data_IF_973139163940
#
_entry.id   IF_973139163940
#
_cell.length_a   1.000
_cell.length_b   1.000
_cell.length_c   1.000
_cell.angle_alpha   90.00
_cell.angle_beta   90.00
_cell.angle_gamma   90.00
#
_symmetry.space_group_name_H-M   'P 1'
#
loop_
_entity.id
_entity.type
_entity.pdbx_description
1 polymer ?
#
# COMPACT_ATOMS: atom_id res chain seq x y z
N UNK A 1 -31.09 -17.72 17.15
CA UNK A 1 -31.10 -18.11 15.53
C UNK A 1 -30.43 -19.33 15.56
N UNK A 2 -30.89 -19.99 14.67
CA UNK A 2 -29.81 -21.03 14.02
C UNK A 2 -28.61 -20.40 13.90
N UNK A 3 -27.39 -21.38 13.78
CA UNK A 3 -26.29 -21.15 13.64
C UNK A 3 -26.22 -21.46 11.67
N UNK A 4 -25.70 -20.26 11.06
CA UNK A 4 -25.53 -21.09 9.58
C UNK A 4 -24.20 -21.90 9.38
N UNK A 5 -24.46 -22.85 8.61
CA UNK A 5 -23.50 -23.73 8.05
C UNK A 5 -22.74 -23.69 7.30
N UNK A 6 -21.70 -24.14 6.96
CA UNK A 6 -20.85 -24.05 5.36
C UNK A 6 -19.93 -25.13 5.54
N UNK A 7 -19.19 -25.56 4.92
CA UNK A 7 -17.92 -26.17 4.45
C UNK A 7 -16.91 -25.56 4.67
N UNK A 8 -16.69 -24.58 3.87
CA UNK A 8 -15.26 -23.17 4.38
C UNK A 8 -15.97 -21.55 4.90
N UNK A 9 -15.53 -21.46 5.99
CA UNK A 9 -15.47 -19.97 6.17
C UNK A 9 -13.93 -19.34 6.05
N UNK A 10 -13.92 -18.28 5.08
CA UNK A 10 -12.65 -17.16 4.87
C UNK A 10 -13.07 -16.44 5.88
N UNK A 11 -11.78 -16.04 6.75
CA UNK A 11 -12.04 -14.56 7.38
C UNK A 11 -10.98 -13.73 6.47
N UNK A 12 -11.19 -12.83 6.40
CA UNK A 12 -10.41 -11.42 5.33
C UNK A 12 -10.61 -11.74 3.91
N UNK A 13 -10.80 -10.86 3.21
CA UNK A 13 -11.11 -10.80 1.85
C UNK A 13 -10.25 -10.01 1.03
N UNK A 14 -8.98 -9.99 1.51
CA UNK A 14 -7.68 -10.02 0.24
C UNK A 14 -7.78 -10.84 -1.08
N UNK A 15 -6.10 -10.48 -1.13
CA UNK A 15 -6.02 -11.56 -2.35
C UNK A 15 -6.34 -13.48 -1.76
N UNK A 16 -5.56 -13.43 -0.65
CA UNK A 16 -5.49 -14.69 -0.30
C UNK A 16 -6.93 -15.64 0.02
N UNK A 17 -7.87 -14.26 0.44
CA UNK A 17 -9.04 -14.54 0.61
C UNK A 17 -10.03 -14.79 -0.06
N UNK A 18 -9.72 -13.76 -0.99
CA UNK A 18 -10.74 -13.76 -2.27
C UNK A 18 -10.86 -14.71 -2.95
N UNK A 19 -9.71 -15.48 -3.58
CA UNK A 19 -9.11 -16.42 -4.18
C UNK A 19 -9.31 -17.61 -3.46
N UNK A 20 -8.95 -17.99 -2.56
CA UNK A 20 -9.80 -19.44 -1.58
C UNK A 20 -10.98 -19.22 -1.78
N UNK A 21 -11.82 -18.02 -1.50
CA UNK A 21 -12.95 -18.37 -1.11
C UNK A 21 -13.93 -18.84 -2.34
N UNK A 22 -13.31 -18.63 -4.03
CA UNK A 22 -13.79 -18.73 -5.30
C UNK A 22 -13.13 -19.97 -5.45
N UNK A 23 -12.15 -20.69 -4.87
CA UNK A 23 -11.63 -21.46 -5.55
C UNK A 23 -12.46 -22.75 -4.60
N UNK A 24 -12.82 -22.66 -3.34
CA UNK A 24 -13.48 -23.53 -2.78
C UNK A 24 -14.63 -23.57 -2.95
N UNK A 25 -15.60 -22.80 -3.37
CA UNK A 25 -16.71 -22.54 -4.10
C UNK A 25 -16.92 -23.53 -5.29
N UNK A 26 -15.66 -23.16 -6.65
CA UNK A 26 -15.55 -24.14 -7.59
C UNK A 26 -15.74 -25.41 -7.52
N UNK A 27 -14.83 -25.63 -6.14
CA UNK A 27 -14.81 -27.38 -6.20
C UNK A 27 -16.27 -27.27 -5.81
N UNK A 28 -17.39 -26.69 -5.54
CA UNK A 28 -18.31 -27.72 -4.98
C UNK A 28 -18.69 -27.35 -3.52
N UNK A 29 -17.91 -26.89 -2.64
CA UNK A 29 -18.24 -26.70 -1.56
C UNK A 29 -19.41 -25.18 -0.91
N UNK A 30 -19.94 -24.85 0.26
CA UNK A 30 -20.62 -24.02 0.51
C UNK A 30 -20.05 -23.40 1.10
N UNK A 31 -19.59 -21.80 0.84
CA UNK A 31 -18.59 -20.89 1.75
C UNK A 31 -18.42 -19.72 1.60
N UNK A 32 -18.42 -19.59 3.26
CA UNK A 32 -19.12 -18.06 3.39
C UNK A 32 -17.18 -17.36 3.18
N UNK A 33 -17.39 -15.52 3.60
CA UNK A 33 -16.04 -14.92 3.45
C UNK A 33 -16.70 -13.85 4.60
N UNK A 34 -15.84 -13.48 5.63
CA UNK A 34 -15.85 -12.65 6.50
C UNK A 34 -15.23 -11.49 5.99
N UNK A 35 -15.45 -9.93 5.49
CA UNK A 35 -14.36 -8.82 5.67
C UNK A 35 -14.84 -7.53 6.47
N UNK A 36 -14.04 -6.86 7.36
CA UNK A 36 -14.71 -5.95 8.16
C UNK A 36 -14.53 -4.29 7.42
N UNK A 37 -13.82 -4.23 6.48
CA UNK A 37 -13.62 -3.20 5.97
C UNK A 37 -13.71 -3.10 4.16
N UNK A 38 -13.18 -3.75 3.30
CA UNK A 38 -13.09 -3.75 1.94
C UNK A 38 -13.23 -4.94 1.31
N UNK A 39 -13.87 -5.31 0.31
CA UNK A 39 -13.40 -6.61 -0.04
C UNK A 39 -12.21 -6.13 -1.44
N UNK A 40 -11.37 -7.22 -1.52
CA UNK A 40 -10.19 -7.32 -2.27
C UNK A 40 -8.90 -6.41 -1.14
N UNK A 41 -9.64 -6.21 0.32
CA UNK A 41 -8.50 -6.25 1.01
C UNK A 41 -7.81 -5.06 0.75
N UNK A 42 -6.13 -4.82 1.84
CA UNK A 42 -5.57 -3.51 1.16
C UNK A 42 -4.66 -3.95 0.06
N UNK A 43 -4.53 -5.13 -0.60
CA UNK A 43 -4.06 -4.96 -1.97
C UNK A 43 -4.84 -3.95 -2.74
N UNK A 44 -6.14 -4.16 -3.41
CA UNK A 44 -7.37 -3.76 -3.95
C UNK A 44 -6.90 -1.91 -3.68
N UNK A 45 -7.18 -1.46 -2.18
CA UNK A 45 -8.13 -0.77 -1.57
C UNK A 45 -6.88 0.40 -1.43
N UNK A 46 -6.02 0.02 -0.63
CA UNK A 46 -4.93 0.74 -0.22
C UNK A 46 -3.11 0.62 -0.36
N UNK A 47 -3.67 -0.14 -1.10
CA UNK A 47 -1.52 -1.15 -1.96
C UNK A 47 -1.72 -1.30 -3.29
N UNK A 48 -1.73 -2.05 -3.26
CA UNK A 48 -0.99 -2.97 -5.09
C UNK A 48 -1.39 -1.85 -6.14
N UNK A 49 -2.89 -2.04 -6.41
CA UNK A 49 -3.52 -1.46 -7.26
C UNK A 49 -3.63 0.21 -7.49
N UNK A 50 -3.94 0.62 -6.50
CA UNK A 50 -3.78 2.02 -6.43
C UNK A 50 -2.33 2.54 -6.78
N UNK A 51 -1.51 2.00 -5.97
CA UNK A 51 0.16 2.46 -6.13
C UNK A 51 0.51 1.81 -7.73
N UNK A 52 0.07 0.84 -8.37
CA UNK A 52 0.68 0.68 -9.64
C UNK A 52 -0.47 1.57 -10.45
N UNK A 53 -1.61 1.85 -10.22
CA UNK A 53 -2.10 3.03 -11.25
C UNK A 53 -1.70 4.68 -10.73
N UNK A 54 -0.98 4.30 -9.89
CA UNK A 54 -0.16 6.27 -9.82
C UNK A 54 1.03 6.19 -10.43
N UNK A 55 1.98 5.16 -10.54
CA UNK A 55 3.03 4.53 -10.87
C UNK A 55 3.27 4.82 -12.26
N UNK A 56 1.87 3.94 -13.02
CA UNK A 56 1.81 4.37 -14.36
C UNK A 56 1.39 5.89 -14.94
N UNK A 57 1.17 6.74 -13.87
CA UNK A 57 0.46 8.09 -14.66
C UNK A 57 1.87 8.60 -14.34
N UNK A 58 2.61 8.62 -13.46
CA UNK A 58 4.10 8.61 -13.32
C UNK A 58 4.91 8.62 -14.55
N UNK A 59 5.00 7.31 -14.97
CA UNK A 59 5.62 6.62 -16.29
C UNK A 59 4.80 7.42 -17.26
N UNK A 60 3.87 7.62 -17.49
CA UNK A 60 3.26 8.02 -18.69
C UNK A 60 3.84 9.55 -19.06
N UNK A 61 3.75 10.47 -17.90
CA UNK A 61 4.47 11.48 -17.50
C UNK A 61 5.76 11.55 -17.81
N UNK A 62 6.57 10.77 -17.75
CA UNK A 62 8.00 10.36 -17.86
C UNK A 62 8.06 10.08 -19.52
N UNK A 63 7.42 9.30 -19.74
CA UNK A 63 7.48 9.22 -21.53
C UNK A 63 7.03 10.87 -22.18
N UNK A 64 6.20 11.27 -21.52
CA UNK A 64 5.87 12.55 -22.50
C UNK A 64 7.38 13.65 -22.66
N UNK A 65 8.22 13.67 -21.83
CA UNK A 65 9.44 13.85 -21.37
C UNK A 65 10.57 13.42 -22.23
N UNK A 66 9.94 12.49 -22.66
CA UNK A 66 11.21 11.20 -23.68
C UNK A 66 10.53 11.57 -24.35
N UNK A 67 9.62 11.94 -25.48
CA UNK A 67 8.56 11.67 -26.39
C UNK A 67 9.62 11.84 -27.77
N UNK A 68 10.51 12.40 -27.63
CA UNK A 68 11.30 12.90 -28.85
C UNK A 68 11.94 11.31 -29.07
N UNK A 69 12.55 10.97 -28.18
CA UNK A 69 13.10 9.63 -28.29
C UNK A 69 12.51 8.51 -29.17
N UNK A 70 11.29 8.94 -29.68
CA UNK A 70 10.20 7.87 -30.14
C UNK A 70 10.06 8.70 -31.28
N UNK A 71 10.78 9.75 -31.64
CA UNK A 71 10.07 10.81 -33.24
C UNK A 71 8.43 11.50 -32.81
N UNK A 72 8.40 11.53 -31.75
CA UNK A 72 7.33 12.37 -31.56
C UNK A 72 7.42 13.53 -30.28
N UNK A 73 6.33 14.70 -31.06
CA UNK A 73 6.70 16.04 -30.23
C UNK A 73 5.60 16.30 -29.30
N UNK A 74 5.65 16.50 -28.29
CA UNK A 74 5.00 17.05 -26.93
C UNK A 74 5.21 18.27 -26.70
N UNK A 75 4.59 19.29 -26.67
CA UNK A 75 4.46 20.59 -26.55
C UNK A 75 3.61 20.61 -24.34
N UNK A 76 4.48 21.10 -23.72
CA UNK A 76 4.37 21.16 -22.76
C UNK A 76 3.80 19.83 -21.63
N UNK A 77 4.42 19.30 -21.18
CA UNK A 77 3.95 18.04 -19.99
C UNK A 77 3.52 18.83 -18.89
N UNK A 78 2.53 18.93 -18.03
CA UNK A 78 2.12 18.99 -17.03
C UNK A 78 1.37 18.22 -16.10
N UNK A 79 0.63 18.34 -15.28
CA UNK A 79 0.30 17.38 -14.34
C UNK A 79 -0.74 17.70 -13.67
N UNK A 80 -1.35 17.26 -12.99
CA UNK A 80 -2.85 17.42 -12.11
C UNK A 80 -2.50 16.56 -11.01
N UNK A 81 -1.89 16.09 -10.08
CA UNK A 81 -1.89 15.60 -8.73
C UNK A 81 -3.22 15.09 -8.35
N UNK A 82 -4.34 16.14 -8.11
CA UNK A 82 -5.80 15.79 -8.12
C UNK A 82 -6.35 14.60 -8.83
N UNK A 83 -6.33 14.74 -9.94
CA UNK A 83 -6.58 13.99 -10.99
C UNK A 83 -5.72 12.81 -11.42
N UNK A 84 -4.31 13.05 -11.03
CA UNK A 84 -4.15 11.15 -11.28
C UNK A 84 -4.09 10.70 -9.57
N UNK A 85 -4.47 10.88 -8.41
CA UNK A 85 -4.98 10.85 -7.46
C UNK A 85 -6.33 9.97 -7.44
N UNK A 86 -7.38 10.38 -7.62
CA UNK A 86 -8.70 10.48 -8.31
C UNK A 86 -8.73 8.96 -9.19
N UNK A 87 -8.22 9.40 -10.40
CA UNK A 87 -7.82 8.34 -11.48
C UNK A 87 -7.47 6.90 -10.41
N UNK A 88 -6.22 6.61 -9.35
CA UNK A 88 -5.73 5.63 -8.98
C UNK A 88 -6.95 5.15 -8.10
N UNK A 89 -7.85 5.97 -7.19
CA UNK A 89 -8.65 5.58 -6.51
C UNK A 89 -10.00 5.06 -7.69
N UNK A 90 -10.59 5.61 -8.95
CA UNK A 90 -10.96 5.01 -9.57
C UNK A 90 -11.06 3.57 -10.09
N UNK A 91 -9.57 3.01 -10.19
CA UNK A 91 -9.35 1.96 -10.53
C UNK A 91 -8.96 0.92 -9.65
N UNK A 92 -8.90 2.06 -7.65
CA UNK A 92 -9.34 0.73 -7.28
C UNK A 92 -10.56 0.02 -6.50
N UNK A 93 -11.85 1.51 -7.03
CA UNK A 93 -12.87 1.22 -6.63
C UNK A 93 -13.95 0.24 -7.27
N UNK A 94 -13.06 0.06 -9.60
CA UNK A 94 -13.61 -0.90 -9.86
C UNK A 94 -13.29 -2.45 -9.89
N UNK A 95 -11.93 -2.32 -9.46
CA UNK A 95 -11.06 -3.81 -9.30
C UNK A 95 -11.98 -4.73 -7.59
N UNK A 96 -12.00 -3.33 -6.77
CA UNK A 96 -12.96 -4.06 -5.54
C UNK A 96 -14.52 -3.91 -5.78
N UNK A 97 -14.80 -3.34 -6.83
CA UNK A 97 -16.46 -4.02 -7.13
C UNK A 97 -16.43 -5.01 -8.05
N UNK A 98 -15.40 -5.22 -8.84
CA UNK A 98 -15.61 -6.64 -9.51
C UNK A 98 -14.81 -7.95 -8.55
N UNK A 99 -14.73 -7.67 -7.74
CA UNK A 99 -14.32 -8.92 -6.25
C UNK A 99 -15.76 -9.15 -5.70
N UNK A 100 -16.78 -7.93 -5.02
CA UNK A 100 -18.28 -8.34 -4.74
C UNK A 100 -18.86 -9.17 -6.31
N UNK A 101 -18.70 -8.70 -7.66
CA UNK A 101 -19.40 -9.33 -8.57
C UNK A 101 -18.79 -10.72 -8.60
N UNK A 102 -17.54 -11.16 -8.57
CA UNK A 102 -17.35 -12.53 -8.74
C UNK A 102 -17.60 -12.99 -7.10
N UNK A 103 -17.86 -12.63 -5.84
CA UNK A 103 -18.32 -13.28 -4.94
C UNK A 103 -20.04 -13.67 -5.23
N UNK A 104 -20.58 -13.03 -5.93
CA UNK A 104 -21.81 -13.40 -6.56
C UNK A 104 -21.76 -14.27 -7.37
N UNK A 105 -21.02 -14.17 -8.21
CA UNK A 105 -21.22 -15.26 -9.24
C UNK A 105 -20.42 -16.99 -8.77
N UNK A 106 -19.83 -16.73 -7.98
CA UNK A 106 -19.89 -18.27 -7.68
C UNK A 106 -20.15 -18.55 -5.95
N UNK A 107 -21.23 -17.77 -5.80
CA UNK A 107 -22.10 -18.48 -5.03
C UNK A 107 -21.55 -18.54 -3.65
N UNK A 108 -20.43 -17.43 -3.46
CA UNK A 108 -20.04 -17.08 -2.09
C UNK A 108 -20.57 -16.28 -1.00
N UNK A 109 -20.99 -16.53 0.14
CA UNK A 109 -22.20 -16.22 1.39
C UNK A 109 -20.90 -14.68 1.85
N UNK A 110 -21.41 -13.70 1.61
CA UNK A 110 -20.16 -11.88 2.11
C UNK A 110 -20.76 -11.80 3.34
N UNK A 111 -20.37 -11.80 4.72
CA UNK A 111 -20.40 -11.12 5.88
C UNK A 111 -19.19 -10.07 5.78
N UNK A 112 -19.80 -8.91 5.64
CA UNK A 112 -19.55 -7.83 6.15
C UNK A 112 -19.53 -7.31 7.69
N UNK A 113 -18.16 -7.22 8.39
CA UNK A 113 -18.30 -7.52 10.41
C UNK A 113 -16.61 -7.95 10.63
N UNK A 114 -16.29 -7.87 12.10
CA UNK A 114 -14.68 -8.58 12.38
C UNK A 114 -16.06 -9.35 13.02
N UNK A 115 -14.75 -10.65 12.40
CA UNK A 115 -14.54 -12.24 12.83
C UNK A 115 -14.10 -12.79 14.36
N UNK A 116 -14.52 -13.62 15.02
CA UNK A 116 -14.23 -13.84 15.99
C UNK A 116 -14.08 -15.49 16.40
N UNK A 117 -13.15 -15.86 16.96
CA UNK A 117 -12.91 -17.19 17.15
C UNK A 117 -13.33 -17.56 18.35
N UNK A 118 -14.58 -17.59 18.81
CA UNK A 118 -15.12 -18.22 20.34
C UNK A 118 -14.52 -20.01 20.41
N UNK A 119 -15.05 -20.80 19.60
CA UNK A 119 -14.66 -21.99 19.39
C UNK A 119 -14.14 -22.62 18.27
N UNK A 120 -13.43 -23.96 18.44
CA UNK A 120 -13.16 -24.75 17.50
C UNK A 120 -14.47 -24.97 16.19
N UNK A 121 -14.35 -24.81 14.86
CA UNK A 121 -15.11 -24.85 13.96
C UNK A 121 -16.49 -23.68 13.96
N UNK A 122 -16.38 -22.60 14.86
CA UNK A 122 -17.28 -21.69 15.09
C UNK A 122 -16.84 -19.97 15.10
N UNK A 123 -17.44 -19.30 14.04
CA UNK A 123 -16.98 -18.10 13.93
C UNK A 123 -18.50 -17.39 14.53
N UNK A 124 -18.21 -15.94 15.06
CA UNK A 124 -19.22 -15.12 15.36
C UNK A 124 -18.76 -13.79 14.56
N UNK A 125 -19.76 -13.19 14.01
CA UNK A 125 -19.23 -12.01 13.05
C UNK A 125 -19.97 -10.36 13.77
N UNK A 126 -19.38 -10.33 14.17
CA UNK A 126 -20.06 -8.79 14.93
C UNK A 126 -20.10 -7.98 13.94
N UNK A 127 -21.69 -7.68 13.26
CA UNK A 127 -21.80 -6.79 12.31
C UNK A 127 -22.30 -4.93 12.49
N UNK A 128 -22.97 -4.24 12.24
CA UNK A 128 -23.63 -3.26 12.47
C UNK A 128 -25.07 -3.38 13.02
N UNK A 129 -25.39 -4.33 12.55
CA UNK A 129 -27.31 -5.38 12.90
C UNK A 129 -26.99 -6.02 13.65
N UNK A 130 -25.89 -6.12 14.17
CA UNK A 130 -25.89 -7.50 15.65
C UNK A 130 -24.54 -8.23 15.04
N UNK A 131 -24.67 -9.60 16.10
CA UNK A 131 -23.48 -10.97 15.76
C UNK A 131 -24.51 -12.08 14.83
N UNK A 132 -24.07 -12.42 14.57
CA UNK A 132 -24.15 -13.69 13.57
C UNK A 132 -23.07 -14.64 13.85
N UNK A 133 -23.51 -15.83 14.16
CA UNK A 133 -22.97 -17.39 14.47
C UNK A 133 -22.53 -18.23 13.73
N UNK A 134 -21.80 -18.34 12.67
CA UNK A 134 -21.69 -19.25 11.75
C UNK A 134 -20.71 -20.45 12.17
N UNK A 135 -20.75 -21.47 11.27
CA UNK A 135 -20.19 -22.81 12.31
C UNK A 135 -19.63 -23.67 10.69
N UNK A 136 -18.53 -24.08 10.20
CA UNK A 136 -17.39 -24.99 9.43
C UNK A 136 -16.84 -25.89 9.73
N UNK A 137 -16.41 -27.06 8.78
CA UNK A 137 -15.33 -27.73 8.56
C UNK A 137 -14.31 -27.16 8.66
N UNK A 138 -13.86 -26.47 8.03
CA UNK A 138 -12.83 -25.73 8.13
C UNK A 138 -13.13 -24.31 7.82
N UNK A 139 -11.62 -23.49 8.87
CA UNK A 139 -11.56 -22.02 8.61
C UNK A 139 -10.43 -21.73 8.26
N UNK A 140 -10.19 -20.81 6.74
CA UNK A 140 -8.86 -20.21 6.51
C UNK A 140 -9.23 -18.91 7.13
N UNK A 141 -7.63 -18.35 7.66
CA UNK A 141 -7.48 -17.16 8.47
C UNK A 141 -6.44 -16.70 7.63
N UNK A 142 -6.97 -15.60 6.82
CA UNK A 142 -6.30 -14.56 5.49
C UNK A 142 -6.58 -13.08 5.65
N UNK A 143 -6.16 -12.85 7.35
CA UNK A 143 -6.42 -11.34 7.53
C UNK A 143 -5.58 -10.51 7.19
N UNK A 144 -4.38 -10.69 6.67
CA UNK A 144 -3.37 -10.26 5.95
C UNK A 144 -2.61 -9.09 6.78
N UNK A 145 -2.24 -8.20 6.44
CA UNK A 145 -0.75 -7.38 7.96
C UNK A 145 -1.50 -6.09 7.55
N UNK A 146 -1.21 -5.17 8.77
CA UNK A 146 -0.94 -3.86 9.03
C UNK A 146 0.40 -3.62 8.50
N UNK A 147 0.49 -1.95 8.26
CA UNK A 147 1.54 -0.84 8.69
C UNK A 147 2.13 -0.84 10.03
N UNK A 148 3.88 -1.33 10.42
CA UNK A 148 3.99 -0.98 11.79
C UNK A 148 4.05 0.09 11.71
N UNK A 149 3.68 0.85 13.05
CA UNK A 149 4.14 2.19 13.25
C UNK A 149 5.11 1.82 14.60
N UNK A 150 6.55 2.89 13.78
CA UNK A 150 8.06 3.27 14.64
C UNK A 150 7.40 4.10 15.17
N UNK A 151 8.07 3.73 17.06
CA UNK A 151 7.92 5.03 17.99
C UNK A 151 8.86 6.24 17.53
N UNK A 152 7.89 7.45 17.72
CA UNK A 152 8.62 8.77 17.24
C UNK A 152 8.78 9.14 15.74
N UNK A 153 8.27 8.07 14.86
CA UNK A 153 8.14 8.04 13.88
C UNK A 153 6.49 8.08 12.73
N UNK A 154 5.76 7.99 13.81
CA UNK A 154 4.15 8.05 13.62
C UNK A 154 3.91 8.85 12.63
N UNK A 155 2.83 8.14 11.60
CA UNK A 155 2.63 9.06 10.62
C UNK A 155 0.74 10.54 11.40
N UNK A 156 1.01 11.27 10.88
CA UNK A 156 0.22 12.42 11.45
C UNK A 156 -1.07 12.84 10.41
N UNK A 157 -0.21 12.29 9.16
CA UNK A 157 -1.25 12.70 7.97
C UNK A 157 -0.96 14.14 7.30
N UNK A 158 -0.23 14.93 7.80
CA UNK A 158 0.40 16.24 7.60
C UNK A 158 1.80 16.31 6.71
N UNK A 159 2.79 16.42 8.54
CA UNK A 159 4.08 16.00 7.84
C UNK A 159 4.63 14.91 7.53
N UNK A 160 4.31 13.87 8.32
CA UNK A 160 4.25 12.34 8.26
C UNK A 160 3.46 11.72 7.71
N UNK A 161 3.12 11.36 6.51
CA UNK A 161 2.57 10.25 6.24
C UNK A 161 2.65 8.45 6.23
N UNK A 162 1.36 8.26 6.29
CA UNK A 162 1.69 6.50 5.86
C UNK A 162 1.67 6.65 4.36
N UNK A 163 1.69 5.02 4.25
CA UNK A 163 1.19 4.70 2.80
C UNK A 163 -0.12 4.77 2.26
N UNK A 164 -1.20 5.03 3.35
CA UNK A 164 -2.65 5.73 2.85
C UNK A 164 -3.10 7.06 3.12
N UNK A 165 -1.91 8.17 3.18
CA UNK A 165 -1.66 9.44 3.38
C UNK A 165 -0.93 9.49 1.62
N UNK A 166 -0.07 8.67 1.81
CA UNK A 166 0.51 9.23 0.18
C UNK A 166 -0.13 8.96 -1.30
N UNK A 167 -0.97 7.61 -0.43
CA UNK A 167 -2.36 7.50 -1.60
C UNK A 167 -3.22 8.16 -2.01
N UNK A 168 -3.43 9.34 -1.29
CA UNK A 168 -4.29 10.42 -1.49
C UNK A 168 -3.93 11.44 -0.85
N UNK A 169 -2.62 11.68 -1.47
CA UNK A 169 -2.18 13.01 -1.20
C UNK A 169 -2.77 14.14 -2.05
N UNK A 170 -3.05 15.53 -1.30
CA UNK A 170 -3.43 16.99 -1.68
C UNK A 170 -2.44 17.75 -2.23
N UNK A 171 -1.08 17.40 -2.05
CA UNK A 171 -0.02 18.36 -2.43
C UNK A 171 1.03 17.69 -2.60
N UNK A 172 2.04 17.88 -3.81
CA UNK A 172 3.21 18.00 -3.84
C UNK A 172 4.28 17.88 -3.25
N UNK A 173 5.30 17.16 -2.24
CA UNK A 173 6.24 16.85 -1.75
C UNK A 173 7.55 17.84 -3.20
N UNK A 174 8.06 19.12 -2.58
CA UNK A 174 9.02 19.51 -2.98
C UNK A 174 10.60 18.59 -2.31
N UNK A 175 10.38 18.54 -1.11
CA UNK A 175 11.52 17.67 -0.62
C UNK A 175 11.16 16.46 0.13
N UNK A 176 11.23 15.13 -0.63
CA UNK A 176 10.66 14.09 0.36
C UNK A 176 11.95 13.65 0.92
N UNK A 177 11.75 12.97 2.11
CA UNK A 177 11.93 11.59 3.00
C UNK A 177 11.45 10.74 2.74
N UNK A 178 11.39 9.57 2.22
CA UNK A 178 11.02 8.31 2.55
C UNK A 178 11.78 7.06 3.49
N UNK A 179 11.12 7.07 4.66
CA UNK A 179 11.92 6.14 5.56
C UNK A 179 11.49 4.78 5.50
N UNK A 180 12.51 3.80 5.19
CA UNK A 180 12.46 2.41 4.42
C UNK A 180 12.14 1.89 2.88
N UNK A 181 13.32 1.26 2.42
CA UNK A 181 13.09 0.84 1.05
C UNK A 181 13.00 -0.22 0.39
N UNK A 182 11.69 -0.81 1.34
CA UNK A 182 10.75 -1.90 0.64
C UNK A 182 10.21 -1.56 -0.22
N UNK A 183 9.43 -2.76 -0.56
CA UNK A 183 8.38 -2.23 -2.59
C UNK A 183 7.62 -1.39 -1.81
N UNK A 184 7.17 -1.11 -0.71
CA UNK A 184 6.01 0.50 -0.25
C UNK A 184 6.95 1.85 -0.75
N UNK A 185 8.13 1.70 0.03
CA UNK A 185 9.01 3.09 0.46
C UNK A 185 9.00 3.05 -1.24
N UNK A 186 9.89 2.36 -1.56
CA UNK A 186 10.76 2.45 -2.87
C UNK A 186 9.32 2.78 -4.35
N UNK A 187 8.30 2.24 -4.09
CA UNK A 187 7.40 2.52 -4.85
C UNK A 187 6.70 3.91 -4.94
N UNK A 188 6.55 5.01 -3.58
CA UNK A 188 6.19 6.22 -3.45
C UNK A 188 7.67 6.93 -3.69
N UNK A 189 8.64 6.64 -3.20
CA UNK A 189 9.73 7.17 -3.74
C UNK A 189 9.79 7.79 -5.07
N UNK A 190 9.79 6.51 -6.36
CA UNK A 190 9.81 6.32 -7.37
C UNK A 190 8.31 7.15 -8.60
N UNK A 191 7.51 6.92 -7.46
CA UNK A 191 5.89 8.21 -8.10
C UNK A 191 6.47 9.71 -7.89
N UNK A 192 7.02 9.80 -6.60
CA UNK A 192 7.09 11.46 -6.52
C UNK A 192 8.20 12.04 -6.73
N UNK A 193 9.36 11.27 -7.18
CA UNK A 193 10.89 11.61 -7.31
C UNK A 193 10.33 11.67 -9.41
N UNK A 194 9.82 11.17 -10.02
CA UNK A 194 9.26 10.93 -11.28
C UNK A 194 7.98 12.21 -11.25
N UNK A 195 7.33 12.78 -10.21
CA UNK A 195 6.89 13.59 -10.72
C UNK A 195 7.55 15.19 -10.10
N UNK A 196 9.05 15.56 -9.93
CA UNK A 196 9.71 16.03 -9.68
C UNK A 196 10.36 16.59 -8.27
N UNK A 197 9.50 15.30 -7.27
CA UNK A 197 10.37 15.69 -6.14
C UNK A 197 11.75 15.53 -5.76
N UNK A 198 12.41 16.16 -5.00
CA UNK A 198 13.76 16.13 -4.43
C UNK A 198 13.57 14.88 -3.33
N UNK A 199 13.70 13.75 -4.21
CA UNK A 199 13.69 12.61 -2.98
C UNK A 199 14.84 11.74 -2.56
N UNK A 200 14.92 11.87 -0.81
CA UNK A 200 16.00 10.70 0.15
C UNK A 200 15.47 9.60 0.15
N UNK A 201 16.10 8.40 -0.04
CA UNK A 201 15.76 7.10 0.86
C UNK A 201 16.16 6.80 1.60
N UNK A 202 15.98 6.74 2.95
CA UNK A 202 16.95 5.85 4.30
C UNK A 202 17.02 4.69 4.42
N UNK A 203 17.46 3.75 4.59
CA UNK A 203 17.58 2.12 4.78
C UNK A 203 18.53 2.20 5.76
N UNK A 204 18.03 1.14 6.82
CA UNK A 204 18.79 0.37 8.05
C UNK A 204 19.64 -0.15 7.57
N UNK A 205 18.89 -1.29 6.25
CA UNK A 205 19.92 -2.08 6.56
C UNK A 205 20.75 -1.93 4.95
N UNK A 206 22.10 -2.67 4.79
CA UNK A 206 23.12 -2.88 3.71
C UNK A 206 22.96 -2.73 2.00
N UNK A 207 21.51 -2.26 2.16
CA UNK A 207 20.73 -2.48 0.38
C UNK A 207 19.18 -2.22 0.84
N UNK A 208 18.76 -1.60 -0.45
CA UNK A 208 17.19 -1.40 -0.88
C UNK A 208 17.06 -2.54 -0.93
N UNK A 209 15.75 -2.83 -1.26
CA UNK A 209 14.99 -3.87 -1.01
C UNK A 209 15.48 -4.95 -0.71
N UNK A 210 15.43 -4.96 0.84
CA UNK A 210 16.29 -5.49 1.39
C UNK A 210 15.98 -7.91 1.35
N UNK A 211 15.17 -8.12 0.88
CA UNK A 211 14.47 -9.19 0.73
C UNK A 211 14.51 -9.78 -0.57
N UNK A 212 14.74 -8.50 -1.79
CA UNK A 212 15.10 -9.29 -2.77
C UNK A 212 16.48 -9.71 -3.28
N UNK A 213 17.02 -10.68 -4.12
CA UNK A 213 18.19 -10.86 -4.69
C UNK A 213 18.95 -9.74 -4.38
N UNK A 214 19.99 -10.10 -4.12
CA UNK A 214 21.05 -8.84 -3.72
C UNK A 214 21.63 -8.01 -4.93
N UNK A 215 22.04 -8.63 -6.23
CA UNK A 215 21.93 -8.68 -7.91
C UNK A 215 20.68 -7.73 -8.16
N UNK A 216 19.87 -8.31 -8.10
CA UNK A 216 18.64 -7.63 -8.43
C UNK A 216 18.23 -5.59 -7.71
N UNK A 217 18.32 -6.13 -5.78
CA UNK A 217 18.35 -4.57 -5.37
C UNK A 217 19.73 -3.81 -6.44
N UNK A 218 21.14 -4.19 -6.34
CA UNK A 218 22.00 -3.31 -6.77
C UNK A 218 21.62 -2.70 -7.89
N UNK A 219 21.35 -3.76 -8.76
CA UNK A 219 20.32 -3.09 -10.31
C UNK A 219 19.33 -2.10 -10.47
N UNK A 220 18.21 -2.49 -9.43
CA UNK A 220 17.44 -1.19 -9.10
C UNK A 220 17.97 0.11 -8.20
N UNK A 221 18.34 0.31 -7.07
CA UNK A 221 19.48 1.24 -6.96
C UNK A 221 20.22 1.95 -7.86
N UNK A 222 20.77 1.30 -8.95
CA UNK A 222 21.85 1.95 -10.08
C UNK A 222 20.87 2.93 -11.07
N UNK A 223 19.35 1.95 -11.01
CA UNK A 223 18.65 2.78 -11.86
C UNK A 223 17.58 3.89 -11.05
N UNK A 224 16.97 3.48 -9.92
CA UNK A 224 16.83 4.96 -9.21
C UNK A 224 17.70 6.35 -9.04
N UNK A 225 19.16 5.65 -8.27
CA UNK A 225 20.26 7.26 -8.40
C UNK A 225 20.19 7.69 -10.06
N UNK A 226 20.54 7.08 -11.27
CA UNK A 226 20.16 7.73 -12.06
C UNK A 226 18.95 8.48 -12.46
N UNK A 227 18.16 7.89 -11.74
CA UNK A 227 16.41 8.93 -11.88
C UNK A 227 16.53 9.58 -10.99
N UNK A 228 17.94 10.56 -10.40
CA UNK A 228 17.81 11.79 -9.17
C UNK A 228 17.26 11.11 -7.86
N UNK A 229 17.29 10.05 -7.59
CA UNK A 229 17.08 9.78 -5.89
C UNK A 229 18.42 9.83 -5.05
N UNK A 230 18.15 9.96 -4.35
CA UNK A 230 19.48 10.10 -2.95
C UNK A 230 18.91 8.99 -2.30
N UNK A 231 19.57 7.83 -1.73
CA UNK A 231 19.88 6.97 -1.49
C UNK A 231 21.02 6.36 -0.54
N UNK A 232 20.16 6.31 1.04
CA UNK A 232 21.61 6.42 2.30
C UNK A 232 20.89 4.93 2.52
N UNK A 233 21.75 4.05 2.72
CA UNK A 233 22.13 2.92 2.86
C UNK A 233 22.72 2.64 4.54
N UNK A 234 22.39 1.56 5.07
CA UNK A 234 23.11 1.75 6.95
C UNK A 234 22.68 2.76 7.14
N UNK A 235 21.69 3.48 7.23
CA UNK A 235 21.63 4.90 7.53
C UNK A 235 19.94 5.00 8.59
N UNK A 236 19.74 5.11 9.69
CA UNK A 236 18.30 5.07 9.95
C UNK A 236 18.13 6.42 11.05
N UNK A 237 16.50 7.10 10.40
CA UNK A 237 16.19 8.04 11.32
C UNK A 237 16.06 8.08 12.79
N UNK A 238 16.61 9.04 13.28
CA UNK A 238 16.80 8.52 14.91
C UNK A 238 15.93 9.60 15.52
N UNK A 239 15.37 10.66 14.91
CA UNK A 239 14.09 11.65 15.58
C UNK A 239 13.72 12.49 14.10
N UNK A 240 12.65 12.68 14.11
CA UNK A 240 11.73 13.68 13.38
C UNK A 240 11.53 15.56 14.27
N UNK A 241 12.06 16.39 14.18
CA UNK A 241 11.59 17.55 14.54
C UNK A 241 10.57 18.63 13.59
N UNK A 242 9.41 17.90 14.01
CA UNK A 242 8.07 18.39 12.83
C UNK A 242 7.98 20.05 13.43
N UNK A 243 7.78 21.14 12.47
CA UNK A 243 7.71 21.93 12.50
C UNK A 243 6.17 22.57 11.82
N UNK A 244 5.40 22.25 12.39
CA UNK A 244 3.85 22.59 11.48
C UNK A 244 3.72 24.06 10.83
N UNK A 245 3.33 23.42 9.65
CA UNK A 245 3.39 24.83 8.49
C UNK A 245 4.88 25.32 7.79
N UNK A 246 6.14 24.69 8.17
CA UNK A 246 7.17 24.86 7.36
C UNK A 246 7.69 23.18 7.39
N UNK A 247 7.76 22.44 7.82
CA UNK A 247 8.40 21.10 7.62
C UNK A 247 8.85 20.01 8.26
N UNK A 248 9.77 19.36 8.08
CA UNK A 248 10.62 18.34 9.15
C UNK A 248 12.01 18.04 9.30
N UNK A 249 12.61 18.12 10.46
CA UNK A 249 14.20 18.15 10.35
C UNK A 249 14.25 16.68 10.40
N UNK A 250 14.82 16.04 9.91
CA UNK A 250 15.07 14.47 10.22
C UNK A 250 16.68 14.49 10.97
N UNK A 251 16.71 13.64 11.99
CA UNK A 251 18.16 13.64 12.36
C UNK A 251 18.52 12.18 11.36
N UNK A 252 19.68 12.20 10.78
CA UNK A 252 19.78 10.95 10.22
C UNK A 252 21.03 10.39 10.58
N UNK A 253 21.23 8.98 11.05
CA UNK A 253 22.38 8.48 11.62
C UNK A 253 23.02 7.92 10.55
N UNK A 254 24.34 7.83 10.03
CA UNK A 254 24.95 6.98 9.15
C UNK A 254 26.59 6.76 9.51
N UNK A 255 26.64 6.12 9.63
CA UNK A 255 28.11 5.31 10.39
C UNK A 255 28.69 6.10 11.94
N UNK A 256 27.80 6.19 12.36
CA UNK A 256 27.73 6.91 13.62
C UNK A 256 27.79 7.90 13.99
N UNK A 257 27.54 8.69 12.71
CA UNK A 257 27.46 9.97 12.67
C UNK A 257 26.04 10.40 12.46
N UNK A 258 25.40 11.71 13.24
CA UNK A 258 23.97 12.28 13.30
C UNK A 258 24.32 13.32 12.25
N UNK A 259 23.58 13.67 11.27
CA UNK A 259 23.63 14.35 10.75
C UNK A 259 22.36 15.29 10.38
N UNK A 260 21.40 16.21 10.07
CA UNK A 260 19.95 16.88 10.14
C UNK A 260 20.44 17.55 8.72
N UNK A 261 18.83 16.83 8.04
CA UNK A 261 18.36 17.77 7.10
C UNK A 261 16.82 18.19 7.07
N UNK A 262 16.46 18.78 6.13
CA UNK A 262 15.06 19.03 6.45
C UNK A 262 14.35 18.92 5.09
N UNK A 263 13.24 18.57 4.84
CA UNK A 263 12.32 18.24 4.04
C UNK A 263 10.87 18.21 4.31
N UNK A 264 10.00 18.81 3.62
CA UNK A 264 8.68 18.90 4.07
C UNK A 264 7.83 18.27 4.06
N UNK A 265 7.97 16.99 3.70
CA UNK A 265 7.32 15.89 4.09
C UNK A 265 8.22 14.59 4.07
N UNK A 266 7.89 13.73 4.84
CA UNK A 266 8.23 12.34 4.97
C UNK A 266 7.30 11.25 4.83
N UNK A 267 7.79 9.81 4.31
CA UNK A 267 6.65 9.11 4.02
C UNK A 267 7.80 8.01 5.16
N UNK A 268 6.57 6.98 6.09
CA UNK A 268 6.92 6.17 6.74
C UNK A 268 6.58 5.20 6.12
N UNK A 269 7.58 4.20 5.79
CA UNK A 269 6.59 2.95 4.70
C UNK A 269 7.65 1.61 5.19
#
# INVERSE_FOLDING_TARGET
MAALTFDVIVIGAGPGGYVAAIRASQLGLKVAIIERENLGGICLNWGCIPTKALLRSAEVFHLMHRAKEFGLSVTGADFDLNAVVARSRGVAKQLSGGIGHLMKKNKVTVFMGTALLPAKGTVSVKTDKGTDELTAKSIIVATGARARELPGLEADGDLVWSYKHALVATRMPKKLLVIGSGAIGIEFASFFNTLGADTTVVEVMDRILPVEDAEISAFAKKSFVKQGMKILEKAGVKKLDRKPGVGVTAHIEQDGKITTQDFDTVISA
#
